data_IF_854317925335
#
_entry.id   IF_854317925335
#
_cell.length_a   1.000
_cell.length_b   1.000
_cell.length_c   1.000
_cell.angle_alpha   90.00
_cell.angle_beta   90.00
_cell.angle_gamma   90.00
#
_symmetry.space_group_name_H-M   'P 1'
#
loop_
_entity.id
_entity.type
_entity.pdbx_description
1 polymer ?
#
# COMPACT_ATOMS: atom_id res chain seq x y z
N UNK A 1 -27.53 -13.47 -5.69
CA UNK A 1 -26.81 -14.82 -6.61
C UNK A 1 -26.30 -14.12 -7.47
N UNK A 2 -24.67 -14.16 -7.16
CA UNK A 2 -23.81 -13.23 -8.06
C UNK A 2 -22.62 -14.81 -7.99
N UNK A 3 -22.53 -15.54 -9.22
CA UNK A 3 -22.00 -16.42 -9.21
C UNK A 3 -21.35 -15.94 -10.48
N UNK A 4 -19.86 -16.02 -9.92
CA UNK A 4 -18.73 -16.06 -11.41
C UNK A 4 -17.41 -16.31 -11.29
N UNK A 5 -16.99 -17.85 -12.35
CA UNK A 5 -16.24 -18.42 -11.60
C UNK A 5 -14.66 -17.52 -12.44
N UNK A 6 -13.91 -17.43 -12.05
CA UNK A 6 -12.47 -16.72 -12.16
C UNK A 6 -11.71 -18.28 -12.57
N UNK A 7 -11.03 -17.95 -13.58
CA UNK A 7 -10.27 -19.45 -14.09
C UNK A 7 -8.63 -18.30 -14.20
N UNK A 8 -7.80 -18.95 -12.96
CA UNK A 8 -6.48 -18.94 -12.66
C UNK A 8 -6.01 -19.65 -13.95
N UNK A 9 -5.11 -18.48 -14.57
CA UNK A 9 -3.83 -19.07 -15.55
C UNK A 9 -2.15 -17.99 -14.97
N UNK A 10 -1.37 -18.91 -14.99
CA UNK A 10 0.07 -18.46 -14.71
C UNK A 10 0.51 -17.29 -14.94
N UNK A 11 1.26 -17.01 -14.52
CA UNK A 11 1.80 -15.23 -14.76
C UNK A 11 1.65 -14.25 -13.59
N UNK A 12 2.57 -13.24 -13.50
CA UNK A 12 1.88 -11.89 -12.51
C UNK A 12 0.86 -11.05 -13.64
N UNK A 13 0.29 -10.76 -12.42
CA UNK A 13 -0.94 -10.19 -12.73
C UNK A 13 -1.34 -8.39 -11.81
N UNK A 14 -1.64 -7.96 -12.76
CA UNK A 14 -1.82 -6.33 -11.90
C UNK A 14 -3.17 -5.77 -12.21
N UNK A 15 -3.49 -5.45 -11.28
CA UNK A 15 -5.48 -4.81 -10.66
C UNK A 15 -6.01 -4.04 -10.61
N UNK A 16 -6.60 -3.52 -12.25
CA UNK A 16 -7.47 -2.22 -11.55
C UNK A 16 -8.59 -1.98 -10.74
N UNK A 17 -8.99 -0.40 -10.08
CA UNK A 17 -10.00 -0.56 -9.38
C UNK A 17 -10.56 0.46 -9.50
N UNK A 18 -11.38 0.92 -9.82
CA UNK A 18 -12.75 2.36 -10.19
C UNK A 18 -13.46 2.79 -9.55
N UNK A 19 -13.48 3.77 -8.70
CA UNK A 19 -14.62 4.53 -8.09
C UNK A 19 -15.48 5.37 -8.48
N UNK A 20 -16.51 5.27 -8.32
CA UNK A 20 -17.44 6.34 -8.68
C UNK A 20 -18.61 6.59 -7.62
N UNK A 21 -18.15 7.55 -7.09
CA UNK A 21 -19.72 9.18 -6.37
C UNK A 21 -20.28 8.08 -4.70
N UNK A 22 -20.87 7.37 -4.71
CA UNK A 22 -21.21 6.76 -3.89
C UNK A 22 -20.72 5.46 -2.87
N UNK A 23 -19.68 4.55 -3.66
CA UNK A 23 -19.32 3.41 -3.27
C UNK A 23 -17.98 3.02 -3.86
N UNK A 24 -16.98 2.10 -3.09
CA UNK A 24 -16.14 1.46 -3.76
C UNK A 24 -16.55 0.05 -4.34
N UNK A 25 -16.27 0.45 -5.89
CA UNK A 25 -16.22 -0.47 -6.97
C UNK A 25 -14.64 -0.95 -7.31
N UNK A 26 -14.43 -2.08 -6.99
CA UNK A 26 -13.18 -3.32 -7.48
C UNK A 26 -13.57 -3.98 -8.66
N UNK A 27 -13.06 -3.57 -9.73
CA UNK A 27 -13.58 -4.72 -11.24
C UNK A 27 -11.77 -5.14 -11.49
N UNK A 28 -11.72 -6.34 -11.70
CA UNK A 28 -10.92 -7.02 -12.04
C UNK A 28 -10.56 -6.98 -13.46
N UNK A 29 -10.10 -5.93 -14.13
CA UNK A 29 -10.00 -6.66 -15.69
C UNK A 29 -8.49 -6.99 -16.10
N UNK A 30 -8.55 -8.08 -16.79
CA UNK A 30 -7.29 -9.22 -17.54
C UNK A 30 -6.91 -8.10 -18.10
N UNK A 31 -5.43 -7.73 -18.57
CA UNK A 31 -5.01 -7.51 -19.65
C UNK A 31 -3.99 -8.12 -20.11
N UNK A 32 -4.45 -8.10 -21.55
CA UNK A 32 -3.28 -9.69 -22.21
C UNK A 32 -1.63 -8.95 -22.50
N UNK A 33 -1.49 -9.61 -22.18
CA UNK A 33 -0.02 -10.17 -22.67
C UNK A 33 0.87 -9.33 -23.44
N UNK A 34 0.55 -8.90 -24.48
CA UNK A 34 1.11 -7.64 -25.51
C UNK A 34 1.23 -6.63 -25.72
N UNK A 35 0.52 -6.03 -24.73
CA UNK A 35 0.97 -4.32 -24.74
C UNK A 35 0.91 -4.23 -23.59
N UNK A 36 1.38 -2.85 -23.05
CA UNK A 36 1.47 -2.06 -22.37
C UNK A 36 2.77 -1.66 -21.19
N UNK A 37 3.11 -0.64 -20.50
CA UNK A 37 4.08 -0.31 -19.54
C UNK A 37 3.12 -1.07 -18.50
N UNK A 38 3.92 -1.37 -17.26
CA UNK A 38 3.21 -1.19 -15.82
C UNK A 38 2.31 -0.23 -15.52
N UNK A 39 0.84 -0.65 -14.84
CA UNK A 39 0.18 -0.43 -14.62
C UNK A 39 0.07 0.69 -13.30
N UNK A 40 -0.09 1.84 -13.05
CA UNK A 40 0.11 2.75 -11.68
C UNK A 40 -1.28 2.92 -11.21
N UNK A 41 -1.45 2.99 -10.09
CA UNK A 41 -2.95 3.59 -9.54
C UNK A 41 -2.65 4.18 -8.46
N UNK A 42 -3.40 5.54 -8.89
CA UNK A 42 -3.30 6.13 -7.23
C UNK A 42 -4.51 6.63 -6.78
N UNK A 43 -4.73 6.13 -5.60
CA UNK A 43 -5.81 6.63 -5.07
C UNK A 43 -6.19 7.98 -4.15
N UNK A 44 -7.04 8.66 -4.84
CA UNK A 44 -6.71 10.38 -4.43
C UNK A 44 -7.93 10.67 -3.11
N UNK A 45 -7.85 11.46 -2.28
CA UNK A 45 -8.96 11.84 -1.40
C UNK A 45 -8.65 12.72 -0.10
N UNK A 46 -9.81 13.60 0.21
CA UNK A 46 -9.50 14.47 1.63
C UNK A 46 -8.98 13.59 2.64
N UNK A 47 -7.69 14.18 3.42
CA UNK A 47 -7.44 13.79 4.42
C UNK A 47 -8.45 13.16 5.60
N UNK A 48 -8.55 12.06 5.94
CA UNK A 48 -9.11 10.78 6.75
C UNK A 48 -10.27 10.25 5.86
N UNK A 49 -10.39 10.24 4.59
CA UNK A 49 -11.65 9.64 3.47
C UNK A 49 -11.35 8.26 3.83
N UNK A 50 -10.46 7.94 4.79
CA UNK A 50 -10.38 5.70 4.38
C UNK A 50 -9.51 5.36 3.47
N UNK A 51 -8.36 6.13 2.73
CA UNK A 51 -7.96 5.47 1.89
C UNK A 51 -6.94 4.11 2.04
N UNK A 52 -6.20 4.64 3.48
CA UNK A 52 -5.24 3.50 4.05
C UNK A 52 -6.23 1.84 4.49
N UNK A 53 -7.72 2.67 4.84
CA UNK A 53 -8.56 1.46 4.61
C UNK A 53 -9.07 0.46 3.61
N UNK A 54 -9.42 1.16 2.12
CA UNK A 54 -9.44 0.79 1.46
C UNK A 54 -8.50 -0.10 0.63
N UNK A 55 -7.13 0.67 0.79
CA UNK A 55 -5.87 -0.30 0.02
C UNK A 55 -5.46 -0.95 1.32
N UNK A 56 -5.90 -1.34 2.53
CA UNK A 56 -5.90 -2.56 3.09
C UNK A 56 -6.82 -3.88 2.90
N UNK A 57 -8.09 -3.40 2.15
CA UNK A 57 -8.82 -4.14 1.85
C UNK A 57 -9.00 -4.73 0.41
N UNK A 58 -8.10 -3.97 -0.10
CA UNK A 58 -7.82 -4.49 -1.28
C UNK A 58 -6.79 -5.56 -1.17
N UNK A 59 -5.88 -5.10 -0.37
CA UNK A 59 -4.93 -6.20 -0.75
C UNK A 59 -5.22 -7.31 -0.32
N UNK A 60 -6.23 -7.29 0.59
CA UNK A 60 -6.79 -8.97 1.49
C UNK A 60 -7.46 -9.77 0.11
N UNK A 61 -7.84 -8.81 -0.45
CA UNK A 61 -8.96 -9.47 -1.68
C UNK A 61 -7.85 -9.76 -2.72
N UNK A 62 -6.77 -9.28 -2.99
CA UNK A 62 -5.77 -10.01 -3.90
C UNK A 62 -5.36 -11.06 -3.73
N UNK A 63 -5.00 -11.21 -1.65
CA UNK A 63 -4.09 -12.38 -1.49
C UNK A 63 -5.15 -13.70 -1.71
N UNK A 64 -6.63 -13.38 -1.17
CA UNK A 64 -7.35 -14.18 -1.41
C UNK A 64 -7.74 -14.63 -2.95
N UNK A 65 -7.17 -14.09 -3.82
CA UNK A 65 -7.23 -14.78 -5.04
C UNK A 65 -6.06 -15.46 -5.29
N UNK A 66 -4.80 -15.20 -4.78
CA UNK A 66 -3.51 -16.23 -4.58
C UNK A 66 -2.53 -15.26 -5.03
N UNK A 67 -2.77 -13.79 -5.54
CA UNK A 67 -1.92 -12.54 -5.65
C UNK A 67 -1.06 -12.09 -4.54
N UNK A 68 0.45 -12.44 -4.91
CA UNK A 68 1.15 -12.10 -4.13
C UNK A 68 1.34 -10.53 -3.85
N UNK A 69 1.08 -9.94 -2.59
CA UNK A 69 1.46 -8.06 -2.37
C UNK A 69 2.58 -8.25 -1.89
N UNK A 70 3.35 -7.51 -1.81
CA UNK A 70 4.62 -7.05 -1.43
C UNK A 70 4.49 -5.52 -1.49
N UNK A 71 5.79 -4.60 -0.51
CA UNK A 71 5.66 -3.09 -0.84
C UNK A 71 5.71 -2.53 0.91
N UNK A 72 5.20 -1.40 0.90
CA UNK A 72 5.46 -0.58 2.47
C UNK A 72 3.69 -0.10 2.33
N UNK A 73 3.26 -0.33 3.84
CA UNK A 73 2.14 0.49 4.03
C UNK A 73 2.85 1.69 5.07
N UNK A 74 1.72 2.19 5.54
CA UNK A 74 1.90 3.26 6.42
C UNK A 74 0.91 3.07 8.19
N UNK A 75 1.15 2.86 9.14
CA UNK A 75 0.17 2.51 9.94
C UNK A 75 0.40 4.03 10.96
N UNK A 76 -0.81 4.03 11.53
CA UNK A 76 -0.53 5.44 12.99
C UNK A 76 -0.48 4.57 14.32
N UNK A 77 0.80 5.67 14.79
CA UNK A 77 1.36 4.86 16.02
C UNK A 77 -0.29 5.83 17.08
N UNK A 78 -0.67 5.20 17.73
CA UNK A 78 -1.99 5.99 18.63
C UNK A 78 -1.34 5.71 20.22
N UNK A 79 -1.15 6.91 20.91
CA UNK A 79 -0.73 6.31 22.02
C UNK A 79 -1.87 7.42 23.01
N UNK A 80 -2.18 6.91 24.06
CA UNK A 80 -3.46 7.76 24.99
C UNK A 80 -5.02 8.29 23.56
N UNK A 81 -5.19 7.89 23.12
CA UNK A 81 -5.93 8.34 22.12
C UNK A 81 -5.83 9.47 20.99
N UNK A 82 -4.44 9.48 20.72
CA UNK A 82 -4.03 10.65 20.19
C UNK A 82 -2.45 9.70 19.24
N UNK A 83 -2.97 10.05 17.62
CA UNK A 83 -2.23 10.02 16.81
C UNK A 83 -0.52 11.25 17.19
N UNK A 84 0.74 9.81 17.93
CA UNK A 84 1.59 10.58 18.09
C UNK A 84 3.11 10.31 17.11
N UNK A 85 2.60 9.23 15.93
CA UNK A 85 3.44 9.02 15.01
C UNK A 85 2.96 8.00 13.60
N UNK A 86 3.80 7.98 12.95
CA UNK A 86 3.84 6.92 12.15
C UNK A 86 4.77 5.74 11.82
N UNK A 87 4.35 4.44 11.44
CA UNK A 87 5.47 3.33 11.18
C UNK A 87 5.17 3.27 9.89
N UNK A 88 6.48 2.51 9.31
CA UNK A 88 6.55 1.83 7.89
C UNK A 88 6.20 0.27 8.10
N UNK A 89 5.69 -0.23 7.78
CA UNK A 89 5.60 -2.04 7.67
C UNK A 89 6.00 -2.58 6.56
N UNK A 90 6.53 -3.12 5.83
CA UNK A 90 6.42 -4.76 4.89
C UNK A 90 6.00 -5.32 5.05
N UNK A 91 4.78 -5.33 4.25
CA UNK A 91 3.81 -5.96 3.61
C UNK A 91 4.25 -7.34 4.00
N UNK A 92 4.97 -7.97 3.15
CA UNK A 92 5.59 -9.37 3.24
C UNK A 92 6.25 -9.97 4.51
N UNK A 93 6.88 -9.19 5.32
CA UNK A 93 7.89 -9.41 5.99
C UNK A 93 7.19 -9.05 7.41
N UNK A 94 6.31 -7.92 7.62
CA UNK A 94 5.57 -7.60 8.74
C UNK A 94 6.84 -6.73 9.77
N UNK A 95 8.10 -6.65 8.93
CA UNK A 95 8.79 -6.18 9.95
C UNK A 95 8.43 -4.28 9.93
N UNK A 96 8.77 -3.76 11.01
CA UNK A 96 8.08 -2.31 11.12
C UNK A 96 8.98 -1.32 11.90
N UNK A 97 8.97 -0.24 11.35
CA UNK A 97 9.78 0.91 11.79
C UNK A 97 9.52 2.57 11.76
N UNK A 98 9.40 3.06 12.92
CA UNK A 98 8.76 4.62 13.14
C UNK A 98 9.82 5.46 12.38
N UNK A 99 9.03 5.91 11.45
CA UNK A 99 9.89 6.74 9.90
C UNK A 99 9.14 7.97 10.69
N UNK A 100 8.03 8.28 11.13
CA UNK A 100 7.41 9.92 11.50
C UNK A 100 6.81 9.46 13.53
N UNK A 101 7.42 10.52 13.97
CA UNK A 101 6.78 10.74 15.33
C UNK A 101 7.67 12.07 16.25
N UNK A 102 6.53 12.73 16.67
CA UNK A 102 6.35 14.22 17.53
C UNK A 102 7.73 13.69 18.56
N UNK A 103 7.91 12.84 19.35
CA UNK A 103 9.15 13.19 20.12
C UNK A 103 10.50 12.49 19.36
N UNK A 104 10.94 12.62 17.94
CA UNK A 104 11.83 12.41 17.25
C UNK A 104 12.84 13.95 16.85
N UNK A 105 13.83 13.82 17.28
CA UNK A 105 14.62 14.70 17.04
C UNK A 105 15.37 14.57 15.68
N UNK A 106 14.52 15.05 14.48
CA UNK A 106 15.27 15.28 12.96
C UNK A 106 14.85 16.79 12.76
N UNK A 107 16.62 16.79 11.51
CA UNK A 107 16.60 18.05 11.33
C UNK A 107 15.14 18.34 9.83
N UNK A 108 14.67 16.48 9.66
CA UNK A 108 13.70 16.29 8.41
C UNK A 108 12.75 16.50 9.22
N UNK A 109 11.01 17.48 8.58
CA UNK A 109 9.85 17.45 9.79
C UNK A 109 8.65 17.25 8.80
N UNK A 110 7.98 16.51 9.10
CA UNK A 110 6.27 17.04 8.36
C UNK A 110 5.39 17.38 9.34
N UNK A 111 5.16 18.64 9.27
CA UNK A 111 4.02 19.14 10.48
C UNK A 111 4.77 19.32 11.95
N UNK A 112 3.96 18.41 12.67
CA UNK A 112 4.88 18.11 13.98
C UNK A 112 5.41 17.42 14.26
N UNK A 113 5.64 16.29 13.46
CA UNK A 113 6.72 14.87 13.44
C UNK A 113 7.87 15.27 12.85
N UNK A 114 9.11 14.57 13.68
CA UNK A 114 10.43 14.30 12.92
C UNK A 114 10.16 12.86 12.13
N UNK A 115 10.88 13.26 11.44
CA UNK A 115 11.36 12.25 10.09
C UNK A 115 12.70 11.38 9.96
N UNK A 116 12.50 10.30 10.59
CA UNK A 116 13.46 9.20 10.37
C UNK A 116 13.80 8.82 9.38
N UNK A 117 14.80 9.36 8.37
CA UNK A 117 15.40 9.37 6.97
C UNK A 117 15.85 7.59 6.55
N UNK A 118 16.51 7.13 7.66
CA UNK A 118 16.99 6.03 7.92
C UNK A 118 16.23 5.23 7.94
N UNK A 119 14.79 5.19 9.06
CA UNK A 119 13.91 3.73 8.47
C UNK A 119 13.92 3.84 7.16
N UNK A 120 12.91 4.92 6.43
CA UNK A 120 12.65 4.73 4.49
C UNK A 120 13.64 4.36 4.01
N UNK A 121 15.07 4.54 4.27
CA UNK A 121 16.04 4.60 3.00
C UNK A 121 16.76 3.23 3.33
N UNK A 122 16.57 2.72 4.88
CA UNK A 122 16.66 0.70 5.60
C UNK A 122 15.39 -0.06 5.09
N UNK A 123 13.94 0.07 6.00
CA UNK A 123 13.35 -0.87 5.67
C UNK A 123 12.40 -0.54 4.63
N UNK A 124 11.91 0.56 3.97
CA UNK A 124 11.61 0.93 2.89
C UNK A 124 11.92 0.54 1.75
N UNK A 125 13.24 1.07 1.12
CA UNK A 125 13.81 0.33 0.69
C UNK A 125 14.18 -0.87 0.13
N UNK A 126 14.42 -1.95 1.27
CA UNK A 126 14.61 -3.12 1.34
C UNK A 126 13.06 -3.84 0.80
N UNK A 127 12.18 -3.20 1.76
CA UNK A 127 10.91 -3.79 1.38
C UNK A 127 10.38 -3.52 -0.13
N UNK A 128 10.55 -2.16 -0.93
CA UNK A 128 10.23 -2.20 -2.38
C UNK A 128 11.48 -3.04 -3.26
N UNK A 129 12.71 -3.49 -2.85
CA UNK A 129 13.32 -4.51 -3.98
C UNK A 129 13.03 -5.52 -3.62
N UNK A 130 12.62 -6.46 -2.65
CA UNK A 130 12.07 -7.69 -2.69
C UNK A 130 10.62 -7.69 -2.99
N UNK A 131 10.02 -6.42 -2.97
CA UNK A 131 8.53 -6.62 -3.96
C UNK A 131 8.58 -6.74 -4.96
N UNK A 132 9.87 -5.81 -5.82
CA UNK A 132 10.18 -5.67 -7.38
C UNK A 132 10.44 -7.60 -8.01
N UNK A 133 11.16 -7.94 -6.92
CA UNK A 133 11.38 -9.33 -7.27
C UNK A 133 10.54 -10.73 -6.80
N UNK A 134 9.58 -10.61 -6.02
CA UNK A 134 9.12 -11.80 -5.66
C UNK A 134 7.22 -11.34 -5.64
N UNK A 135 6.65 -10.15 -5.88
CA UNK A 135 5.68 -9.96 -5.71
C UNK A 135 4.60 -9.36 -7.01
N UNK A 136 3.35 -9.68 -6.99
CA UNK A 136 2.65 -9.73 -8.11
C UNK A 136 1.94 -8.13 -8.67
N UNK A 137 1.83 -7.64 -7.48
CA UNK A 137 1.53 -6.43 -6.67
C UNK A 137 2.41 -5.51 -5.69
N UNK A 138 3.12 -4.35 -5.95
CA UNK A 138 3.26 -3.50 -5.08
C UNK A 138 2.62 -2.60 -5.04
N UNK A 139 2.09 -2.86 -2.85
CA UNK A 139 1.90 -1.76 -2.83
C UNK A 139 2.62 -0.61 -2.21
N UNK A 140 2.31 0.37 -2.00
CA UNK A 140 2.97 1.66 -1.62
C UNK A 140 1.75 2.58 -0.49
N UNK A 141 1.92 2.95 0.20
CA UNK A 141 1.06 3.89 1.75
C UNK A 141 1.16 5.47 1.71
N UNK A 142 0.91 6.24 1.28
CA UNK A 142 1.14 7.84 1.55
C UNK A 142 2.67 8.14 0.37
N UNK A 143 2.66 8.12 -0.63
CA UNK A 143 3.38 8.52 -1.76
C UNK A 143 3.58 10.35 -1.59
N UNK A 144 4.24 11.15 -1.13
CA UNK A 144 4.20 12.08 -0.78
C UNK A 144 4.23 13.13 -2.20
N UNK A 145 4.20 14.37 -1.53
CA UNK A 145 4.40 15.24 -2.45
C UNK A 145 5.76 15.77 -2.35
#
# INVERSE_FOLDING_TARGET
MFSERVSLCDGPRWLIIRLTGTGVFVELLSVPRRLAAPVKIGITGLPGSGKTQTLLRIIQLLEQEGIKVGGVVTEPIVEKNRRRGFQITDWMTKDHEVFAHEDLKSRVRSGRYGINVAALEGLGTRALAEARESADVIVIDEVGK
#
